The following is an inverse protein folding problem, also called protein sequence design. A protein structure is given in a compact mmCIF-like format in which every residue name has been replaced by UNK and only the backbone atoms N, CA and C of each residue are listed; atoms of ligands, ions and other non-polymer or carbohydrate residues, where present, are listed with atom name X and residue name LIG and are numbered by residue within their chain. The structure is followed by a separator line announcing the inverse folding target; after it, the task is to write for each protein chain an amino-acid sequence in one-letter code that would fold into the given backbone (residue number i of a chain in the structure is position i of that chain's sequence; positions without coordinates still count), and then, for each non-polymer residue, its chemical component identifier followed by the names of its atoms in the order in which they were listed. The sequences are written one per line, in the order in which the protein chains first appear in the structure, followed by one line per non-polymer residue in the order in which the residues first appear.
data_IF_049519395099
#
_entry.id   IF_049519395099
#
_cell.length_a   1.000
_cell.length_b   1.000
_cell.length_c   1.000
_cell.angle_alpha   90.00
_cell.angle_beta   90.00
_cell.angle_gamma   90.00
#
_symmetry.space_group_name_H-M   'P 1'
#
loop_
_entity.id
_entity.type
_entity.pdbx_description
1 polymer ?
#
# COMPACT_ATOMS: atom_id res chain seq x y z
N UNK A 1 -41.29 9.66 21.95
CA UNK A 1 -43.07 9.23 21.41
C UNK A 1 -42.72 10.90 20.96
N UNK A 2 -43.53 10.91 19.45
CA UNK A 2 -43.54 12.08 18.88
C UNK A 2 -44.57 12.55 19.28
N UNK A 3 -44.79 13.55 19.86
CA UNK A 3 -45.61 15.07 20.22
C UNK A 3 -45.83 16.09 19.12
N UNK A 4 -45.15 15.44 18.26
CA UNK A 4 -44.52 16.58 16.82
C UNK A 4 -43.65 17.51 16.59
N UNK A 5 -42.79 17.50 17.67
CA UNK A 5 -41.51 18.58 18.18
C UNK A 5 -40.50 17.93 18.28
N UNK A 6 -40.23 16.92 18.24
CA UNK A 6 -38.91 15.96 18.75
C UNK A 6 -37.72 16.13 17.34
N UNK A 7 -36.24 16.42 17.68
CA UNK A 7 -35.74 16.23 17.15
C UNK A 7 -35.52 14.78 16.34
N UNK A 8 -35.34 14.86 14.99
CA UNK A 8 -35.25 13.23 14.59
C UNK A 8 -33.83 13.29 13.28
N UNK A 9 -33.32 12.16 13.70
CA UNK A 9 -32.14 12.08 13.69
C UNK A 9 -32.35 10.73 12.78
N UNK A 10 -31.76 10.62 10.99
CA UNK A 10 -31.57 9.15 10.55
C UNK A 10 -30.06 8.97 9.71
N UNK A 11 -30.00 7.93 9.82
CA UNK A 11 -28.79 7.79 8.48
C UNK A 11 -29.28 7.20 7.18
N UNK A 12 -28.39 7.84 6.50
CA UNK A 12 -28.89 6.96 5.00
C UNK A 12 -28.04 6.30 4.48
N UNK A 13 -28.49 5.15 3.83
CA UNK A 13 -27.21 4.51 3.19
C UNK A 13 -27.32 5.48 1.90
N UNK A 14 -25.14 4.63 1.23
CA UNK A 14 -24.65 5.88 0.06
C UNK A 14 -25.83 6.07 -1.11
N UNK A 15 -25.59 6.91 -1.31
CA UNK A 15 -26.07 7.50 -2.41
C UNK A 15 -28.15 8.10 -2.10
N UNK A 16 -28.24 7.78 -1.03
CA UNK A 16 -29.42 7.44 -0.02
C UNK A 16 -30.91 6.38 -0.73
N UNK A 17 -30.50 5.36 -0.95
CA UNK A 17 -31.16 4.52 -1.76
C UNK A 17 -32.19 3.87 -0.31
N UNK A 18 -31.70 3.36 1.05
CA UNK A 18 -32.46 3.10 1.99
C UNK A 18 -32.18 4.30 2.85
N UNK A 19 -32.98 4.06 3.99
CA UNK A 19 -33.04 5.22 5.56
C UNK A 19 -32.32 3.50 6.42
N UNK A 20 -30.61 3.77 7.09
CA UNK A 20 -30.36 2.20 7.51
C UNK A 20 -30.88 2.54 9.01
N UNK A 21 -30.96 3.71 9.57
CA UNK A 21 -31.20 3.98 10.99
C UNK A 21 -32.21 5.27 11.00
N UNK A 22 -33.58 5.26 11.78
CA UNK A 22 -34.69 6.88 12.20
C UNK A 22 -34.29 6.93 13.85
N UNK A 23 -34.90 7.56 14.25
CA UNK A 23 -35.14 7.53 15.84
C UNK A 23 -35.46 9.60 16.17
N UNK A 24 -36.39 9.37 16.88
CA UNK A 24 -36.96 10.69 17.34
C UNK A 24 -36.16 10.92 18.92
N UNK A 25 -36.06 12.11 18.84
CA UNK A 25 -35.20 12.36 20.64
C UNK A 25 -35.53 13.75 20.96
N UNK A 26 -36.30 13.58 22.13
CA UNK A 26 -36.83 14.49 23.08
C UNK A 26 -37.77 14.32 24.01
N UNK A 27 -38.58 15.35 24.65
CA UNK A 27 -39.25 15.10 25.93
C UNK A 27 -40.02 14.01 25.58
N UNK A 28 -40.71 13.63 26.36
CA UNK A 28 -42.03 13.17 26.59
C UNK A 28 -43.30 13.70 27.10
N UNK A 29 -44.13 14.64 25.98
CA UNK A 29 -44.82 16.03 26.23
C UNK A 29 -46.15 15.17 26.34
N UNK A 30 -47.23 15.11 27.24
CA UNK A 30 -48.71 14.51 26.88
C UNK A 30 -49.14 16.33 26.63
N UNK A 31 -50.10 15.56 25.94
CA UNK A 31 -50.63 16.90 25.74
C UNK A 31 -51.10 18.22 26.41
N UNK A 32 -50.30 19.49 25.70
CA UNK A 32 -50.48 20.92 26.03
C UNK A 32 -49.23 21.56 27.58
N UNK A 33 -48.04 20.68 27.45
CA UNK A 33 -46.91 20.93 27.91
C UNK A 33 -45.89 20.80 27.15
N UNK A 34 -45.92 22.23 26.09
CA UNK A 34 -45.03 22.27 24.94
C UNK A 34 -43.85 22.37 25.22
N UNK A 35 -42.83 21.86 24.80
CA UNK A 35 -41.68 21.89 24.85
C UNK A 35 -41.78 22.02 22.80
N UNK A 36 -40.73 22.42 22.53
CA UNK A 36 -40.64 22.31 20.82
C UNK A 36 -38.37 22.02 21.02
N UNK A 37 -38.31 20.84 20.39
CA UNK A 37 -36.38 20.43 20.39
C UNK A 37 -36.52 20.89 18.96
N UNK A 38 -35.64 21.89 19.25
CA UNK A 38 -34.79 22.53 17.37
C UNK A 38 -33.26 23.08 17.49
N UNK A 39 -33.36 22.61 16.27
CA UNK A 39 -31.57 23.37 15.82
C UNK A 39 -31.41 24.74 15.05
N UNK A 40 -30.97 25.43 16.05
CA UNK A 40 -30.81 27.30 15.90
C UNK A 40 -29.40 26.56 15.03
N UNK A 41 -29.25 26.89 13.62
CA UNK A 41 -28.07 26.82 13.18
C UNK A 41 -27.11 25.63 13.38
N UNK A 42 -27.06 24.55 13.75
CA UNK A 42 -25.89 23.91 14.37
C UNK A 42 -25.25 22.79 13.29
N UNK A 43 -24.23 22.77 14.37
CA UNK A 43 -22.74 22.09 13.57
C UNK A 43 -23.39 21.01 14.51
N UNK A 44 -23.45 19.81 13.62
CA UNK A 44 -23.29 18.10 14.03
C UNK A 44 -21.44 18.15 13.65
N UNK A 45 -21.08 17.41 14.62
CA UNK A 45 -19.57 16.74 14.31
C UNK A 45 -19.59 15.46 14.46
N UNK A 46 -18.65 15.05 14.23
CA UNK A 46 -18.54 13.64 13.98
C UNK A 46 -16.97 13.30 14.61
N UNK A 47 -16.82 12.08 15.15
CA UNK A 47 -15.39 11.55 15.45
C UNK A 47 -15.03 10.03 14.82
N UNK A 48 -13.94 10.12 14.92
CA UNK A 48 -13.13 8.82 13.99
C UNK A 48 -13.83 7.47 14.39
N UNK A 49 -14.81 7.55 15.65
CA UNK A 49 -15.58 6.57 15.85
C UNK A 49 -16.89 6.37 15.33
N UNK A 50 -17.09 7.80 14.56
CA UNK A 50 -18.92 7.63 14.12
C UNK A 50 -19.84 7.96 14.94
N UNK A 51 -18.94 8.91 16.22
CA UNK A 51 -19.93 9.18 17.05
C UNK A 51 -20.57 10.28 16.50
N UNK A 52 -21.70 10.96 17.13
CA UNK A 52 -22.27 12.30 16.57
C UNK A 52 -22.44 12.72 17.67
N UNK A 53 -22.01 14.30 18.00
CA UNK A 53 -21.81 15.54 18.35
C UNK A 53 -22.77 16.36 18.06
N UNK A 54 -24.54 16.49 19.05
CA UNK A 54 -25.22 17.49 18.09
C UNK A 54 -25.67 18.65 19.47
N UNK A 55 -25.50 19.54 19.31
CA UNK A 55 -25.98 21.15 19.92
C UNK A 55 -27.28 20.94 19.48
N UNK A 56 -28.10 21.38 20.64
CA UNK A 56 -29.98 21.58 20.09
C UNK A 56 -30.26 22.64 21.36
N UNK A 57 -31.12 22.95 21.06
CA UNK A 57 -32.46 24.29 22.19
C UNK A 57 -33.47 22.91 22.30
N UNK A 58 -33.48 22.33 23.58
CA UNK A 58 -34.20 20.97 23.81
C UNK A 58 -34.26 21.64 25.63
N UNK A 59 -36.06 20.94 26.16
CA UNK A 59 -36.43 20.92 27.43
C UNK A 59 -36.98 22.10 27.62
N UNK A 60 -37.77 22.85 26.66
CA UNK A 60 -38.40 23.98 26.39
C UNK A 60 -39.14 24.12 27.25
N UNK A 61 -39.28 25.03 28.08
CA UNK A 61 -40.38 25.66 28.99
C UNK A 61 -41.29 26.69 28.51
N UNK A 62 -42.43 26.44 27.94
CA UNK A 62 -43.55 27.03 27.03
C UNK A 62 -44.67 27.12 28.36
N UNK A 63 -44.35 28.45 29.82
CA UNK A 63 -45.26 28.74 30.46
C UNK A 63 -45.31 27.37 31.38
N UNK A 64 -45.05 25.94 31.84
CA UNK A 64 -45.72 25.50 32.35
C UNK A 64 -44.80 25.60 33.77
N UNK A 65 -45.58 25.27 35.23
CA UNK A 65 -44.54 25.25 36.09
C UNK A 65 -43.34 24.51 36.20
N UNK A 66 -43.72 23.13 35.88
CA UNK A 66 -42.47 21.96 35.93
C UNK A 66 -42.16 21.81 34.68
N UNK A 67 -40.66 21.96 34.15
CA UNK A 67 -40.37 21.09 33.21
C UNK A 67 -41.00 20.10 32.41
N UNK A 68 -40.91 19.48 31.46
CA UNK A 68 -41.25 18.13 31.04
C UNK A 68 -39.80 17.17 31.76
N UNK A 69 -39.70 16.06 31.85
CA UNK A 69 -38.51 15.40 32.18
C UNK A 69 -38.00 15.03 30.63
N UNK A 70 -36.89 15.61 30.20
CA UNK A 70 -36.07 15.30 29.42
C UNK A 70 -35.05 13.73 29.92
N UNK A 71 -35.01 13.27 28.37
CA UNK A 71 -34.18 11.69 28.49
C UNK A 71 -32.70 12.11 28.40
N UNK A 72 -32.54 12.30 30.05
CA UNK A 72 -30.72 12.22 30.10
C UNK A 72 -29.81 11.12 30.98
N UNK A 73 -28.75 11.10 30.12
CA UNK A 73 -28.01 9.62 30.57
C UNK A 73 -27.26 9.67 31.80
N UNK A 74 -27.24 8.62 33.03
CA UNK A 74 -27.05 8.95 34.04
C UNK A 74 -25.35 9.24 33.95
N UNK A 75 -25.30 10.53 34.65
CA UNK A 75 -23.57 10.93 34.93
C UNK A 75 -23.61 12.78 34.01
N UNK A 76 -25.17 12.78 33.78
CA UNK A 76 -25.42 14.43 32.87
C UNK A 76 -24.81 15.59 33.99
N UNK A 77 -24.49 16.33 33.00
CA UNK A 77 -24.45 17.85 34.08
C UNK A 77 -25.43 18.24 34.92
N UNK A 78 -26.75 18.08 34.34
CA UNK A 78 -27.97 18.42 34.40
C UNK A 78 -28.92 17.84 34.41
N UNK A 79 -30.11 17.19 34.70
CA UNK A 79 -30.86 16.38 34.49
C UNK A 79 -32.27 17.56 34.44
N UNK A 80 -32.47 18.60 34.47
CA UNK A 80 -33.29 19.50 34.55
C UNK A 80 -32.73 20.61 33.71
N UNK A 81 -34.27 21.64 33.01
CA UNK A 81 -33.98 22.70 32.88
C UNK A 81 -33.98 23.91 33.88
N UNK A 82 -33.15 24.31 34.39
CA UNK A 82 -33.09 25.46 35.46
C UNK A 82 -33.47 26.90 35.54
N UNK A 83 -33.79 27.00 33.79
CA UNK A 83 -34.62 28.40 33.75
C UNK A 83 -35.28 28.95 33.91
N UNK A 84 -35.75 30.28 34.60
CA UNK A 84 -37.34 30.95 34.96
C UNK A 84 -38.03 30.74 33.65
N UNK A 85 -37.95 30.48 32.09
CA UNK A 85 -38.96 30.31 30.79
C UNK A 85 -37.84 30.06 30.03
N UNK A 86 -38.18 29.19 28.78
CA UNK A 86 -37.22 29.29 27.43
C UNK A 86 -36.72 28.13 27.97
N UNK A 87 -35.67 27.61 26.62
CA UNK A 87 -35.29 26.69 25.99
C UNK A 87 -33.75 26.83 26.89
N UNK A 88 -33.17 25.27 27.04
CA UNK A 88 -31.69 24.69 27.46
C UNK A 88 -31.32 24.48 26.43
N UNK A 89 -29.44 24.58 26.43
CA UNK A 89 -28.56 24.18 25.47
C UNK A 89 -28.63 22.66 25.88
N UNK A 90 -28.98 22.05 25.11
CA UNK A 90 -29.02 20.19 25.00
C UNK A 90 -28.26 19.72 24.67
N UNK A 91 -26.68 18.86 25.11
CA UNK A 91 -25.76 18.37 24.34
C UNK A 91 -26.55 16.83 24.16
N UNK A 92 -26.50 16.53 22.62
CA UNK A 92 -26.66 15.40 22.42
C UNK A 92 -25.74 14.43 22.25
N UNK A 93 -24.89 13.57 22.42
CA UNK A 93 -24.38 12.42 22.15
C UNK A 93 -24.67 10.58 21.60
N UNK A 94 -24.27 11.03 20.36
CA UNK A 94 -25.52 9.29 19.86
C UNK A 94 -23.93 8.53 19.22
N UNK A 95 -23.72 7.46 19.86
CA UNK A 95 -22.92 6.73 19.71
C UNK A 95 -23.62 5.33 18.94
N UNK A 96 -24.17 5.77 17.48
CA UNK A 96 -24.76 4.83 16.62
C UNK A 96 -23.61 3.73 16.84
N UNK A 97 -23.70 2.47 17.02
CA UNK A 97 -23.18 1.08 17.06
C UNK A 97 -23.34 1.11 15.49
N UNK A 98 -23.14 1.99 14.47
CA UNK A 98 -23.19 1.17 12.63
C UNK A 98 -21.59 1.16 13.11
N UNK A 99 -21.03 -0.03 13.49
CA UNK A 99 -19.89 -0.51 13.15
C UNK A 99 -19.95 -1.22 11.62
N UNK A 100 -19.63 -0.71 10.51
CA UNK A 100 -19.94 -0.87 9.24
C UNK A 100 -18.84 -2.32 8.66
N UNK A 101 -19.18 -2.85 7.80
CA UNK A 101 -18.10 -3.78 7.25
C UNK A 101 -18.06 -2.64 6.11
N UNK A 102 -16.18 -2.86 6.17
CA UNK A 102 -15.41 -1.98 5.15
C UNK A 102 -14.23 -3.22 4.84
N UNK A 103 -14.00 -2.88 3.02
CA UNK A 103 -13.27 -3.59 1.99
C UNK A 103 -12.08 -2.97 1.39
N UNK A 104 -10.70 -2.99 1.89
CA UNK A 104 -9.95 -2.27 1.30
C UNK A 104 -8.36 -3.54 0.40
N UNK A 105 -8.83 -3.73 -0.83
CA UNK A 105 -8.00 -4.89 -1.40
C UNK A 105 -6.69 -4.22 -1.48
N UNK A 106 -5.97 -5.02 -1.44
CA UNK A 106 -4.31 -4.75 -1.53
C UNK A 106 -3.68 -5.83 -2.54
N UNK A 107 -2.59 -5.92 -2.71
CA UNK A 107 -2.09 -7.04 -3.46
C UNK A 107 -0.97 -6.93 -3.46
N UNK A 108 0.10 -8.36 -3.15
CA UNK A 108 1.44 -8.61 -3.12
C UNK A 108 2.10 -9.55 -4.30
N UNK A 109 3.14 -9.09 -4.67
CA UNK A 109 4.02 -10.47 -5.74
C UNK A 109 5.38 -10.74 -5.48
N UNK A 110 4.95 -12.12 -4.86
CA UNK A 110 6.77 -12.35 -4.57
C UNK A 110 7.17 -11.65 -3.36
N UNK A 111 5.80 -11.48 -2.27
CA UNK A 111 6.81 -10.61 -1.54
C UNK A 111 6.53 -8.88 -1.33
N UNK A 112 6.60 -8.45 -2.27
CA UNK A 112 6.95 -6.94 -3.13
C UNK A 112 5.41 -6.01 -2.48
N UNK A 113 5.28 -5.59 -1.56
CA UNK A 113 3.53 -5.01 -1.42
C UNK A 113 3.16 -4.21 -2.20
N UNK A 114 1.60 -4.15 -2.80
CA UNK A 114 0.98 -3.47 -3.36
C UNK A 114 1.75 -3.38 -5.24
N UNK A 115 2.30 -4.34 -5.34
CA UNK A 115 2.71 -4.60 -6.63
C UNK A 115 1.24 -4.90 -7.46
N UNK A 116 1.47 -4.89 -8.78
CA UNK A 116 0.23 -4.80 -9.10
C UNK A 116 0.11 -5.49 -10.92
N UNK A 117 1.83 -5.78 -11.32
CA UNK A 117 2.22 -6.18 -12.34
C UNK A 117 3.03 -7.30 -12.40
N UNK A 118 3.06 -7.99 -13.60
CA UNK A 118 4.02 -9.21 -13.22
C UNK A 118 4.15 -9.88 -14.75
N UNK A 119 5.02 -11.20 -14.73
CA UNK A 119 4.75 -11.38 -16.42
C UNK A 119 3.85 -13.00 -16.01
N UNK A 120 3.14 -13.49 -16.94
CA UNK A 120 2.47 -14.96 -16.88
C UNK A 120 3.14 -16.37 -17.26
N UNK A 121 2.91 -17.41 -16.00
CA UNK A 121 1.84 -16.98 -14.99
C UNK A 121 2.34 -16.46 -13.55
N UNK A 122 1.32 -15.80 -13.51
CA UNK A 122 1.52 -14.94 -12.13
C UNK A 122 0.94 -15.36 -11.15
N UNK A 123 1.49 -15.37 -10.19
CA UNK A 123 0.91 -15.75 -8.34
C UNK A 123 0.70 -14.40 -7.65
N UNK A 124 -0.70 -13.92 -7.62
CA UNK A 124 -0.99 -12.49 -6.69
C UNK A 124 -1.10 -13.16 -5.69
N UNK A 125 -0.72 -12.74 -3.98
CA UNK A 125 -1.22 -12.54 -2.95
C UNK A 125 -2.56 -11.57 -2.38
N UNK A 126 -3.56 -11.57 -2.18
CA UNK A 126 -4.24 -10.39 -1.92
C UNK A 126 -4.44 -10.96 -0.22
N UNK A 127 -5.13 -9.34 0.03
CA UNK A 127 -5.19 -9.02 1.40
C UNK A 127 -6.17 -7.93 1.51
N UNK A 128 -7.24 -8.07 2.51
CA UNK A 128 -8.31 -7.10 2.68
C UNK A 128 -7.87 -6.22 4.32
N UNK A 129 -7.01 -5.32 3.93
CA UNK A 129 -6.19 -4.82 5.04
C UNK A 129 -7.24 -3.67 6.02
N UNK A 130 -8.59 -4.23 5.85
CA UNK A 130 -9.31 -3.57 7.16
C UNK A 130 -9.48 -4.74 8.13
N UNK A 131 -10.05 -6.01 7.16
CA UNK A 131 -10.11 -7.24 7.73
C UNK A 131 -11.44 -7.89 9.30
N UNK A 132 -12.47 -6.25 8.61
CA UNK A 132 -13.16 -6.65 10.41
C UNK A 132 -14.44 -7.09 9.21
N UNK A 133 -14.62 -8.30 8.53
CA UNK A 133 -15.56 -8.64 8.01
C UNK A 133 -15.34 -10.29 8.66
N UNK A 134 -16.57 -10.81 8.28
CA UNK A 134 -17.07 -12.24 8.77
C UNK A 134 -16.32 -13.65 8.00
N UNK A 135 -16.70 -12.94 6.45
CA UNK A 135 -16.37 -13.25 5.19
C UNK A 135 -16.30 -12.25 4.14
N UNK A 136 -15.20 -13.09 2.76
CA UNK A 136 -14.74 -12.36 1.78
C UNK A 136 -14.59 -13.23 0.45
N UNK A 137 -15.64 -12.48 -0.20
CA UNK A 137 -15.28 -12.86 -1.71
C UNK A 137 -15.35 -12.40 -2.55
N UNK A 138 -14.54 -13.30 -3.46
CA UNK A 138 -13.52 -12.91 -4.35
C UNK A 138 -13.51 -13.40 -5.70
N UNK A 139 -13.73 -12.43 -6.46
CA UNK A 139 -13.97 -12.33 -8.34
C UNK A 139 -12.46 -11.92 -8.92
N UNK A 140 -11.91 -12.90 -9.15
CA UNK A 140 -10.69 -12.35 -10.30
C UNK A 140 -10.84 -11.46 -11.31
N UNK A 141 -11.69 -11.36 -12.05
CA UNK A 141 -12.10 -11.05 -13.58
C UNK A 141 -11.41 -11.77 -14.67
N UNK A 142 -10.86 -12.69 -14.49
CA UNK A 142 -10.58 -13.77 -15.08
C UNK A 142 -11.22 -15.26 -15.52
N UNK A 143 -12.48 -14.90 -15.51
CA UNK A 143 -13.12 -16.05 -15.79
C UNK A 143 -13.49 -16.99 -14.83
N UNK A 144 -12.46 -17.06 -13.89
CA UNK A 144 -12.64 -18.17 -12.57
C UNK A 144 -13.89 -18.11 -11.81
N UNK A 145 -14.14 -19.08 -11.17
CA UNK A 145 -15.03 -19.28 -10.13
C UNK A 145 -14.92 -18.19 -8.56
N UNK A 146 -15.71 -17.41 -8.24
CA UNK A 146 -15.69 -16.87 -7.44
C UNK A 146 -15.20 -17.69 -6.39
N UNK A 147 -14.52 -16.85 -5.00
CA UNK A 147 -14.52 -17.85 -4.16
C UNK A 147 -14.58 -16.87 -2.75
N UNK A 148 -14.98 -17.83 -2.10
CA UNK A 148 -15.40 -17.34 -0.50
C UNK A 148 -14.29 -17.29 0.74
N UNK A 149 -13.86 -16.74 1.81
CA UNK A 149 -13.07 -17.18 2.76
C UNK A 149 -13.61 -16.61 3.96
N UNK A 150 -12.90 -17.23 4.76
CA UNK A 150 -13.19 -16.62 6.35
C UNK A 150 -11.73 -15.96 6.86
N UNK A 151 -10.93 -15.53 5.95
CA UNK A 151 -9.82 -14.66 6.32
C UNK A 151 -10.03 -13.66 5.28
N UNK A 152 -8.95 -12.88 5.57
CA UNK A 152 -9.35 -11.43 4.89
C UNK A 152 -8.08 -11.41 3.60
N UNK A 153 -7.67 -12.64 3.90
CA UNK A 153 -6.17 -12.98 2.45
C UNK A 153 -6.78 -14.25 1.74
N UNK A 154 -6.45 -14.04 0.49
CA UNK A 154 -6.32 -15.36 -0.44
C UNK A 154 -5.50 -15.33 -1.91
N UNK A 155 -4.80 -16.11 -2.49
CA UNK A 155 -3.95 -16.11 -3.50
C UNK A 155 -4.26 -16.55 -4.89
N UNK A 156 -4.16 -16.15 -6.20
CA UNK A 156 -4.47 -16.11 -7.41
C UNK A 156 -3.49 -16.21 -8.18
N UNK A 157 -3.35 -17.10 -9.28
CA UNK A 157 -2.59 -17.12 -10.37
C UNK A 157 -3.32 -17.04 -11.72
N UNK A 158 -2.82 -16.14 -12.09
CA UNK A 158 -3.53 -15.70 -13.82
C UNK A 158 -2.48 -16.05 -14.37
N UNK A 159 -3.53 -17.32 -15.28
CA UNK A 159 -2.68 -18.03 -16.86
C UNK A 159 -2.31 -17.89 -18.00
N UNK A 160 -3.18 -16.52 -18.18
CA UNK A 160 -3.31 -15.55 -19.76
C UNK A 160 -2.94 -14.49 -19.26
N UNK A 161 -2.46 -13.16 -20.71
CA UNK A 161 -2.17 -11.82 -20.59
C UNK A 161 -3.35 -11.41 -19.80
N UNK A 162 -3.13 -10.07 -20.11
CA UNK A 162 -4.44 -9.49 -19.40
C UNK A 162 -4.79 -8.20 -18.26
N UNK A 163 -5.10 -7.72 -18.37
CA UNK A 163 -5.67 -6.57 -17.26
C UNK A 163 -6.85 -7.47 -16.75
N UNK A 164 -6.61 -7.53 -15.19
CA UNK A 164 -7.88 -8.25 -14.33
C UNK A 164 -8.05 -7.17 -13.18
N UNK A 165 -9.69 -6.76 -13.12
CA UNK A 165 -10.34 -6.31 -12.57
C UNK A 165 -10.48 -7.37 -11.30
N UNK A 166 -10.20 -7.25 -9.79
CA UNK A 166 -9.84 -8.01 -9.02
C UNK A 166 -10.91 -7.47 -7.84
N UNK A 167 -12.21 -7.99 -7.60
CA UNK A 167 -13.06 -7.58 -6.48
C UNK A 167 -13.18 -8.49 -5.32
N UNK A 168 -13.29 -7.26 -4.18
CA UNK A 168 -13.02 -8.37 -3.04
C UNK A 168 -15.01 -7.94 -2.54
N UNK A 169 -15.58 -8.49 -1.98
CA UNK A 169 -16.85 -7.99 -0.96
C UNK A 169 -16.54 -8.31 0.53
N UNK A 170 -16.57 -7.78 1.25
CA UNK A 170 -16.26 -8.04 2.70
C UNK A 170 -17.87 -7.81 3.23
N UNK A 171 -18.42 -8.88 4.06
CA UNK A 171 -19.59 -9.07 4.27
C UNK A 171 -19.48 -9.24 6.00
N UNK A 172 -20.24 -8.71 6.25
CA UNK A 172 -20.98 -8.99 7.89
C UNK A 172 -22.43 -8.41 8.05
N UNK A 173 -23.01 -10.17 7.95
CA UNK A 173 -24.70 -9.86 8.26
C UNK A 173 -24.93 -9.02 9.41
N UNK A 174 -24.46 -9.07 10.43
CA UNK A 174 -24.43 -8.48 11.67
C UNK A 174 -24.05 -6.66 11.85
N UNK A 175 -23.70 -6.10 10.44
CA UNK A 175 -23.30 -4.42 10.19
C UNK A 175 -24.26 -3.78 9.57
N UNK A 176 -24.75 -2.50 9.84
CA UNK A 176 -25.54 -1.49 9.42
C UNK A 176 -25.55 -1.90 7.43
N UNK A 177 -24.18 -1.67 6.72
CA UNK A 177 -24.08 -1.81 5.60
C UNK A 177 -23.96 -3.93 4.96
N UNK A 178 -24.12 -3.96 5.99
CA UNK A 178 -23.98 -6.08 5.71
C UNK A 178 -22.40 -6.02 4.54
N UNK A 179 -22.49 -5.97 3.82
CA UNK A 179 -21.19 -5.61 2.87
C UNK A 179 -20.95 -4.30 2.28
N UNK A 180 -19.10 -4.29 1.96
CA UNK A 180 -18.50 -3.43 1.39
C UNK A 180 -17.73 -4.11 0.00
N UNK A 181 -17.58 -2.90 -0.81
CA UNK A 181 -16.87 -3.88 -2.44
C UNK A 181 -15.76 -2.90 -2.33
N UNK A 182 -14.35 -3.65 -2.90
CA UNK A 182 -13.05 -3.20 -3.36
C UNK A 182 -12.85 -3.73 -4.25
N UNK A 183 -12.20 -2.62 -5.56
CA UNK A 183 -11.10 -3.40 -6.99
C UNK A 183 -10.07 -3.29 -6.69
N UNK A 184 -8.77 -3.85 -7.16
CA UNK A 184 -8.09 -3.70 -7.41
C UNK A 184 -7.71 -4.49 -9.29
N UNK A 185 -6.69 -3.66 -9.87
CA UNK A 185 -6.67 -3.90 -10.96
C UNK A 185 -4.93 -4.56 -11.46
N UNK A 186 -4.94 -5.95 -11.88
CA UNK A 186 -3.59 -6.59 -12.04
C UNK A 186 -3.60 -6.68 -13.62
N UNK A 187 -2.09 -6.41 -13.81
CA UNK A 187 -1.35 -6.56 -15.41
C UNK A 187 -0.66 -7.25 -14.98
N UNK A 188 -1.05 -8.59 -16.03
CA UNK A 188 -0.36 -9.63 -16.72
C UNK A 188 -0.18 -9.63 -18.15
N UNK A 189 1.58 -9.56 -18.08
CA UNK A 189 2.22 -9.61 -19.29
C UNK A 189 2.72 -10.85 -19.47
N UNK A 190 3.37 -10.98 -21.37
CA UNK A 190 4.41 -12.00 -21.58
C UNK A 190 5.46 -11.37 -22.19
N UNK A 191 5.78 -10.18 -22.51
CA UNK A 191 7.27 -9.13 -22.75
C UNK A 191 8.25 -9.12 -21.86
N UNK A 192 8.61 -10.44 -20.92
CA UNK A 192 10.30 -10.20 -20.28
C UNK A 192 11.13 -9.76 -21.04
N UNK A 193 12.09 -8.94 -20.20
CA UNK A 193 13.51 -8.29 -20.75
C UNK A 193 14.39 -9.20 -19.23
N UNK A 194 15.29 -9.78 -19.96
CA UNK A 194 16.32 -10.37 -19.49
C UNK A 194 17.76 -9.45 -19.24
N UNK A 195 18.22 -9.15 -18.24
CA UNK A 195 18.73 -7.96 -17.72
C UNK A 195 20.30 -8.55 -17.62
N UNK A 196 21.01 -7.76 -18.29
CA UNK A 196 22.38 -7.44 -17.89
C UNK A 196 23.41 -6.79 -18.93
N UNK A 197 24.80 -5.87 -17.96
CA UNK A 197 25.65 -5.20 -18.27
C UNK A 197 27.11 -5.73 -17.97
N UNK A 198 27.99 -5.05 -18.88
CA UNK A 198 29.05 -5.51 -18.75
C UNK A 198 30.06 -3.59 -18.38
N UNK A 199 30.83 -3.69 -17.42
CA UNK A 199 32.07 -2.29 -17.41
C UNK A 199 33.37 -2.73 -17.93
N UNK A 200 33.12 -1.63 -19.35
CA UNK A 200 34.48 -1.85 -19.68
C UNK A 200 36.02 -0.42 -19.34
N UNK A 201 36.96 -0.98 -18.61
CA UNK A 201 37.72 0.46 -18.27
C UNK A 201 38.19 0.41 -20.04
N UNK A 202 38.10 2.48 -19.87
CA UNK A 202 38.70 2.67 -21.00
C UNK A 202 40.00 3.39 -20.51
N UNK A 203 41.11 3.14 -22.02
CA UNK A 203 42.05 4.56 -21.79
C UNK A 203 42.52 5.60 -21.45
N UNK A 204 43.30 6.37 -21.10
CA UNK A 204 44.22 5.64 -20.33
C UNK A 204 44.17 4.85 -19.04
N UNK A 205 45.03 3.91 -18.21
CA UNK A 205 44.63 3.71 -17.09
C UNK A 205 44.41 4.00 -15.78
N UNK A 206 44.96 5.48 -15.84
CA UNK A 206 44.71 6.47 -14.83
C UNK A 206 43.51 7.41 -14.92
N UNK A 207 42.82 7.21 -16.35
CA UNK A 207 41.52 7.48 -15.93
C UNK A 207 40.34 6.67 -15.42
N UNK A 208 39.72 6.98 -14.66
CA UNK A 208 38.35 5.86 -14.12
C UNK A 208 37.23 6.00 -14.81
N UNK A 209 37.82 5.75 -16.45
CA UNK A 209 36.08 6.42 -17.16
C UNK A 209 36.07 4.87 -17.51
N UNK A 210 34.99 4.67 -17.75
CA UNK A 210 34.11 3.26 -17.84
C UNK A 210 33.24 3.78 -18.91
N UNK A 211 33.15 2.49 -20.03
CA UNK A 211 31.78 2.30 -20.85
C UNK A 211 31.11 0.75 -20.05
N UNK A 212 29.94 1.37 -19.85
CA UNK A 212 28.92 0.44 -19.69
C UNK A 212 28.30 -0.25 -20.56
N UNK A 213 28.34 -1.29 -21.07
CA UNK A 213 27.48 -1.81 -22.18
C UNK A 213 26.68 -2.80 -21.88
N UNK A 214 25.20 -2.36 -22.32
CA UNK A 214 24.23 -3.03 -22.22
C UNK A 214 23.85 -4.19 -23.02
N UNK A 215 23.74 -5.43 -22.03
CA UNK A 215 23.78 -6.99 -22.55
C UNK A 215 22.40 -7.44 -22.29
N UNK A 216 21.42 -6.42 -21.74
CA UNK A 216 20.09 -6.82 -21.88
C UNK A 216 19.58 -7.43 -22.95
N UNK A 217 18.81 -8.66 -22.81
CA UNK A 217 17.98 -8.84 -23.42
C UNK A 217 16.57 -8.72 -23.80
N UNK A 218 15.76 -8.03 -24.95
CA UNK A 218 14.33 -8.13 -25.00
C UNK A 218 13.50 -9.07 -25.71
N UNK A 219 12.43 -9.80 -25.50
CA UNK A 219 11.72 -10.17 -26.63
C UNK A 219 11.79 -9.45 -28.01
N UNK A 220 12.19 -10.74 -29.16
CA UNK A 220 12.13 -10.19 -30.69
C UNK A 220 11.28 -9.38 -31.22
N UNK A 221 10.12 -9.32 -30.69
CA UNK A 221 8.30 -8.69 -30.88
C UNK A 221 8.40 -7.24 -29.87
N UNK A 222 9.70 -7.26 -29.16
CA UNK A 222 9.68 -5.71 -28.79
C UNK A 222 11.17 -5.45 -28.46
N UNK A 223 11.72 -4.86 -29.37
CA UNK A 223 13.03 -4.13 -29.14
C UNK A 223 12.82 -3.14 -27.75
N UNK A 224 14.01 -2.55 -27.39
CA UNK A 224 14.02 -1.57 -25.98
C UNK A 224 14.11 -0.16 -26.63
N UNK A 225 13.39 0.55 -26.01
CA UNK A 225 13.20 2.11 -26.63
C UNK A 225 14.33 2.74 -26.10
N UNK A 226 14.43 4.47 -26.32
CA UNK A 226 15.38 4.91 -25.66
C UNK A 226 16.16 5.14 -24.31
N UNK A 227 14.46 5.22 -23.65
CA UNK A 227 14.11 5.05 -22.30
C UNK A 227 13.84 4.47 -21.43
N UNK A 228 14.07 2.97 -22.08
CA UNK A 228 13.98 1.87 -21.28
C UNK A 228 15.11 1.40 -19.94
N UNK A 229 15.84 1.80 -19.79
CA UNK A 229 16.98 1.66 -18.48
C UNK A 229 16.97 2.86 -17.92
N UNK A 230 17.18 2.83 -16.71
CA UNK A 230 18.35 4.45 -15.81
C UNK A 230 19.22 3.42 -15.54
N UNK A 231 20.32 4.03 -15.46
CA UNK A 231 21.89 3.99 -14.33
C UNK A 231 21.80 4.69 -13.58
N UNK A 232 22.60 3.67 -12.58
CA UNK A 232 22.86 4.48 -11.38
C UNK A 232 24.22 3.98 -10.80
N UNK A 233 25.40 4.51 -11.39
CA UNK A 233 26.83 4.54 -11.17
C UNK A 233 27.17 4.30 -9.71
N UNK A 234 26.41 4.35 -8.56
CA UNK A 234 26.50 4.14 -7.36
C UNK A 234 27.69 5.06 -6.47
N UNK A 235 27.82 6.06 -6.88
CA UNK A 235 29.03 7.45 -6.79
C UNK A 235 28.62 8.73 -5.93
N UNK A 236 26.62 8.30 -6.32
CA UNK A 236 25.93 9.72 -6.10
C UNK A 236 25.68 10.61 -7.26
N UNK A 237 26.38 10.62 -8.28
CA UNK A 237 26.18 11.42 -9.38
C UNK A 237 24.82 11.09 -9.74
N UNK A 238 23.95 12.00 -10.70
CA UNK A 238 23.14 11.97 -11.20
C UNK A 238 22.52 10.84 -11.85
N UNK A 239 21.39 9.80 -11.68
CA UNK A 239 21.10 8.87 -12.46
C UNK A 239 20.87 8.94 -13.70
N UNK A 240 21.62 8.13 -14.88
CA UNK A 240 21.24 8.57 -16.45
C UNK A 240 20.08 7.77 -17.33
N UNK A 241 19.10 8.23 -17.54
CA UNK A 241 18.38 7.61 -18.35
C UNK A 241 18.45 6.95 -20.13
N UNK A 242 18.69 6.27 -20.50
CA UNK A 242 19.58 5.67 -21.81
C UNK A 242 18.37 4.02 -22.32
N UNK A 243 18.52 3.81 -23.70
CA UNK A 243 18.31 2.70 -24.29
C UNK A 243 19.09 1.65 -24.22
N UNK A 244 18.94 0.48 -25.23
CA UNK A 244 19.76 -0.75 -24.96
C UNK A 244 21.26 -0.51 -25.41
N UNK A 245 21.70 0.33 -25.60
CA UNK A 245 23.01 0.96 -25.79
C UNK A 245 24.01 1.32 -24.88
N UNK A 246 25.10 1.43 -25.15
CA UNK A 246 25.97 1.23 -23.82
C UNK A 246 26.15 2.97 -23.78
N UNK A 247 26.31 3.08 -22.10
CA UNK A 247 26.56 4.51 -21.76
C UNK A 247 28.28 4.26 -21.29
N UNK A 248 28.72 5.91 -21.06
CA UNK A 248 29.91 6.27 -20.48
C UNK A 248 29.79 7.20 -19.15
N UNK A 249 30.86 6.87 -18.16
CA UNK A 249 30.54 7.42 -16.52
C UNK A 249 32.24 7.33 -16.40
N UNK A 250 32.51 8.15 -15.45
CA UNK A 250 33.75 8.98 -15.30
C UNK A 250 33.46 8.63 -13.53
N UNK A 251 34.45 8.08 -12.84
CA UNK A 251 34.27 8.12 -11.73
C UNK A 251 35.23 9.12 -10.77
N UNK A 252 35.29 9.97 -9.96
CA UNK A 252 36.27 10.74 -9.43
C UNK A 252 37.01 10.20 -8.10
N UNK A 253 36.69 9.31 -7.81
CA UNK A 253 37.87 8.65 -6.87
C UNK A 253 37.88 7.48 -7.07
N UNK A 254 39.29 6.53 -6.82
CA UNK A 254 39.31 5.05 -6.59
C UNK A 254 38.19 5.01 -5.45
N UNK A 255 37.86 3.42 -5.75
CA UNK A 255 36.94 3.32 -5.12
C UNK A 255 35.81 1.55 -5.61
N UNK A 256 34.85 1.01 -4.60
CA UNK A 256 34.47 0.06 -4.69
C UNK A 256 32.51 0.94 -4.70
N UNK A 257 32.24 0.36 -6.06
CA UNK A 257 30.94 1.49 -6.16
C UNK A 257 29.98 0.15 -6.94
N UNK A 258 28.78 0.03 -6.63
CA UNK A 258 27.46 -0.47 -6.92
C UNK A 258 26.76 0.03 -7.84
N UNK A 259 27.25 -0.53 -8.95
CA UNK A 259 26.48 -0.21 -10.62
C UNK A 259 25.23 -1.00 -10.50
N UNK A 260 23.98 -0.30 -10.64
CA UNK A 260 22.57 -0.36 -10.87
C UNK A 260 22.02 -0.01 -12.02
N UNK A 261 21.65 -1.21 -13.10
CA UNK A 261 21.01 -1.14 -14.32
C UNK A 261 19.39 -1.23 -13.72
N UNK A 262 18.70 -0.18 -14.20
CA UNK A 262 16.72 -0.96 -13.73
C UNK A 262 16.48 -0.51 -14.95
N UNK A 263 15.33 -1.69 -15.69
CA UNK A 263 14.23 -1.68 -15.88
C UNK A 263 13.07 -1.18 -15.61
N UNK A 264 13.21 0.02 -16.50
CA UNK A 264 11.92 1.24 -15.92
C UNK A 264 10.53 1.03 -17.00
N UNK A 265 10.83 0.23 -18.15
CA UNK A 265 9.79 0.41 -19.01
C UNK A 265 8.60 -0.40 -18.78
N UNK A 266 7.39 -0.19 -18.29
CA UNK A 266 6.35 -0.85 -18.00
C UNK A 266 5.80 -1.36 -19.26
N UNK A 267 5.93 -1.70 -20.70
CA UNK A 267 5.93 -2.72 -21.71
C UNK A 267 6.11 -4.08 -21.56
N UNK A 268 7.64 -4.05 -20.74
CA UNK A 268 8.15 -5.22 -19.92
C UNK A 268 7.27 -5.82 -18.74
N UNK A 269 6.68 -7.10 -18.96
CA UNK A 269 5.67 -7.76 -17.83
C UNK A 269 7.05 -7.93 -16.38
N UNK A 270 8.28 -7.47 -16.34
CA UNK A 270 9.14 -7.76 -15.17
C UNK A 270 9.73 -6.25 -14.75
N UNK A 271 9.18 -5.05 -15.45
CA UNK A 271 9.46 -3.35 -15.10
C UNK A 271 8.67 -3.13 -13.83
N UNK A 272 9.01 -2.59 -12.58
CA UNK A 272 10.39 -2.35 -12.61
C UNK A 272 11.67 -3.49 -12.10
N UNK A 273 12.61 -3.77 -12.77
CA UNK A 273 13.65 -4.75 -12.58
C UNK A 273 14.75 -4.18 -12.76
N UNK A 274 15.90 -5.00 -11.61
CA UNK A 274 17.25 -4.40 -11.43
C UNK A 274 18.36 -5.80 -11.82
N UNK A 275 19.56 -5.18 -12.08
CA UNK A 275 20.48 -5.93 -11.53
C UNK A 275 21.74 -4.97 -10.87
N UNK A 276 22.52 -5.31 -9.95
CA UNK A 276 23.32 -4.58 -9.49
C UNK A 276 24.44 -5.38 -9.35
N UNK A 277 25.79 -4.82 -9.68
CA UNK A 277 27.14 -5.38 -9.83
C UNK A 277 28.37 -4.69 -9.30
N UNK A 278 28.76 -5.10 -8.36
CA UNK A 278 30.00 -4.13 -7.61
C UNK A 278 31.04 -3.90 -8.74
N UNK A 279 31.64 -2.80 -8.84
CA UNK A 279 32.99 -2.62 -9.64
C UNK A 279 33.60 -1.70 -8.81
N UNK A 280 35.04 -2.06 -8.58
CA UNK A 280 36.02 -2.18 -8.06
C UNK A 280 37.10 -1.33 -9.30
N UNK A 281 37.15 0.22 -8.89
CA UNK A 281 37.74 1.44 -9.36
C UNK A 281 38.87 1.93 -8.89
N UNK A 282 40.29 1.33 -9.79
CA UNK A 282 41.29 1.77 -9.70
C UNK A 282 42.65 2.35 -10.68
N UNK A 283 43.02 3.00 -10.28
CA UNK A 283 44.20 3.63 -11.47
C UNK A 283 45.17 1.96 -11.77
N UNK A 284 45.54 0.97 -10.44
CA UNK A 284 46.37 0.05 -10.85
C UNK A 284 45.78 -1.41 -10.70
N UNK A 285 46.28 -2.33 -11.18
CA UNK A 285 45.91 -3.75 -10.74
C UNK A 285 46.47 -4.10 -9.91
N UNK A 286 46.55 -4.41 -8.57
CA UNK A 286 47.00 -5.25 -7.56
C UNK A 286 46.20 -6.68 -7.38
N UNK A 287 47.41 -7.33 -7.85
CA UNK A 287 46.89 -8.95 -7.25
C UNK A 287 47.13 -9.40 -6.01
N UNK A 288 46.19 -9.43 -5.00
CA UNK A 288 46.04 -10.06 -3.46
C UNK A 288 45.03 -10.91 -3.10
N UNK A 289 45.50 -11.66 -2.19
CA UNK A 289 44.80 -12.51 -1.49
C UNK A 289 45.09 -12.58 -0.07
N UNK A 290 44.28 -13.45 0.38
CA UNK A 290 44.21 -14.15 1.40
C UNK A 290 43.89 -15.22 1.62
N UNK A 291 44.71 -16.26 2.55
CA UNK A 291 44.85 -17.85 2.86
C UNK A 291 45.36 -18.34 4.28
N UNK A 292 44.85 -19.25 5.03
CA UNK A 292 45.17 -20.25 5.95
C UNK A 292 47.11 -20.04 5.78
N UNK A 293 47.79 -19.82 6.69
CA UNK A 293 49.21 -19.86 6.33
C UNK A 293 49.50 -21.81 6.74
N UNK A 294 48.77 -22.50 7.14
CA UNK A 294 48.99 -23.84 7.83
C UNK A 294 47.55 -24.53 7.71
N UNK A 295 47.65 -25.85 7.46
CA UNK A 295 46.23 -26.85 8.16
C UNK A 295 47.67 -28.39 7.89
N UNK A 296 46.04 -29.30 8.32
CA UNK A 296 46.97 -30.29 8.38
C UNK A 296 46.24 -30.92 6.94
N UNK A 297 46.78 -32.44 6.83
CA UNK A 297 46.69 -33.24 5.75
C UNK A 297 45.26 -33.25 5.06
N UNK A 298 44.95 -33.25 3.97
CA UNK A 298 43.77 -33.49 3.76
C UNK A 298 43.16 -31.75 4.15
N UNK A 299 43.69 -30.99 4.02
CA UNK A 299 42.89 -29.72 4.10
C UNK A 299 42.00 -28.80 3.05
N UNK A 300 41.23 -28.68 3.08
CA UNK A 300 40.78 -27.70 2.31
C UNK A 300 41.13 -25.90 2.55
N UNK A 301 41.78 -25.57 1.72
CA UNK A 301 42.48 -24.16 1.46
C UNK A 301 41.15 -23.34 1.06
N UNK A 302 41.10 -21.96 1.80
CA UNK A 302 40.18 -21.24 1.55
C UNK A 302 41.11 -20.00 0.28
N UNK A 303 40.98 -19.70 -0.10
CA UNK A 303 41.86 -18.33 -0.72
C UNK A 303 40.37 -17.20 -1.19
N UNK A 304 40.79 -16.07 -0.47
CA UNK A 304 39.60 -15.07 -0.60
C UNK A 304 40.49 -14.23 -1.31
N UNK A 305 39.84 -13.72 -2.47
CA UNK A 305 40.82 -12.52 -3.40
C UNK A 305 40.27 -11.36 -2.81
N UNK A 306 41.76 -10.87 -2.48
CA UNK A 306 41.01 -9.32 -1.91
C UNK A 306 41.86 -7.87 -2.85
N UNK A 307 42.31 -8.35 -4.43
CA UNK A 307 42.98 -8.04 -5.46
C UNK A 307 41.48 -6.64 -5.64
N UNK A 308 42.46 -5.74 -6.39
CA UNK A 308 42.17 -4.15 -6.64
C UNK A 308 42.35 -4.05 -8.08
N UNK A 309 40.64 -3.47 -8.61
CA UNK A 309 40.76 -3.30 -10.01
C UNK A 309 40.88 -4.35 -11.01
N UNK A 310 41.03 -5.86 -10.52
CA UNK A 310 41.05 -6.78 -11.56
C UNK A 310 39.53 -7.32 -12.01
N UNK A 311 39.28 -7.41 -12.71
CA UNK A 311 37.97 -7.67 -13.76
C UNK A 311 37.89 -9.70 -13.74
N UNK A 312 39.43 -10.18 -14.55
CA UNK A 312 39.18 -11.48 -14.42
C UNK A 312 40.23 -12.26 -13.41
N UNK A 313 40.47 -13.32 -12.72
CA UNK A 313 41.52 -13.23 -12.60
C UNK A 313 42.00 -15.24 -12.44
N UNK A 314 43.47 -15.50 -12.72
CA UNK A 314 43.37 -16.74 -12.84
C UNK A 314 44.26 -17.22 -11.22
N UNK A 315 43.98 -18.30 -11.22
CA UNK A 315 44.46 -18.63 -9.48
C UNK A 315 45.89 -19.73 -10.27
N UNK A 316 46.93 -20.13 -9.98
CA UNK A 316 47.94 -21.18 -9.74
C UNK A 316 48.30 -21.30 -8.15
N UNK A 317 47.87 -22.99 -8.16
CA UNK A 317 47.46 -23.68 -6.41
C UNK A 317 49.04 -23.66 -6.26
N UNK A 318 50.36 -23.95 -7.21
CA UNK A 318 51.22 -23.96 -7.44
C UNK A 318 51.34 -25.89 -6.93
N UNK A 319 50.26 -26.76 -7.05
CA UNK A 319 50.66 -28.03 -7.50
C UNK A 319 50.28 -28.70 -8.83
N UNK A 320 50.13 -27.90 -9.73
CA UNK A 320 50.03 -27.90 -11.37
C UNK A 320 48.69 -27.90 -11.71
N UNK A 321 47.50 -27.29 -10.27
CA UNK A 321 46.27 -27.07 -10.62
C UNK A 321 46.00 -25.33 -11.35
N UNK A 322 45.04 -25.01 -11.63
CA UNK A 322 44.67 -23.81 -12.07
C UNK A 322 43.08 -23.55 -11.92
N UNK A 323 42.61 -23.03 -11.54
CA UNK A 323 41.03 -21.91 -11.61
C UNK A 323 40.79 -20.79 -12.34
#
# INVERSE_FOLDING_TARGET
TTDGRDLYFFVLQKDAAAQLFGSFFGENNTANQGGTDHVDGGTSRFDENGVIYQAICGNCKLGAPTAPVYPTTPGAWSTNNNTAGGCNLTMVKIAMNLAGVAGNIRSSIAGVPRDTSGCVPLTVDFVDTIGNAQSYEWNFGDGSPNITTATPNTSHTFNAVGTYSVRLIAIDPNTCNVRDTSYINIRVGDLRATLGFNPVKLPPCDAFQYRFDNLSVAPPSRPFGPQSFIWDFGDGTPRVVAGGGSVLHSYANPGTYNVKLILQDTAYCNAPDSITTPLSVDANVIASFTTPATGCLQYNAVFDNTSQAGQTWLWDFGDGTTS
#
